data_IF_027179990218
#
_entry.id   IF_027179990218
#
_cell.length_a   1.000
_cell.length_b   1.000
_cell.length_c   1.000
_cell.angle_alpha   90.00
_cell.angle_beta   90.00
_cell.angle_gamma   90.00
#
_symmetry.space_group_name_H-M   'P 1'
#
loop_
_entity.id
_entity.type
_entity.pdbx_description
1 polymer ?
#
# COMPACT_ATOMS: atom_id res chain seq x y z
N UNK A 1 7.93 21.62 -24.67
CA UNK A 1 6.45 22.57 -23.86
C UNK A 1 4.75 22.50 -24.85
N UNK A 2 5.02 22.80 -26.25
CA UNK A 2 4.19 22.92 -26.88
C UNK A 2 3.20 21.27 -27.26
N UNK A 3 4.04 20.12 -27.42
CA UNK A 3 3.63 19.22 -27.78
C UNK A 3 2.98 18.30 -26.44
N UNK A 4 3.42 18.89 -25.50
CA UNK A 4 2.61 18.14 -23.94
C UNK A 4 1.16 18.97 -23.71
N UNK A 5 1.22 20.39 -24.28
CA UNK A 5 -0.20 20.82 -24.19
C UNK A 5 -1.09 20.70 -25.30
N UNK A 6 -0.49 20.11 -26.51
CA UNK A 6 -1.27 19.40 -27.11
C UNK A 6 -1.90 18.17 -26.97
N UNK A 7 -0.94 17.16 -26.18
CA UNK A 7 -1.16 16.04 -25.61
C UNK A 7 -2.49 15.68 -25.10
N UNK A 8 -2.07 17.10 -24.30
CA UNK A 8 -2.94 17.55 -22.70
C UNK A 8 -4.57 17.92 -23.39
N UNK A 9 -4.81 18.85 -24.68
CA UNK A 9 -5.69 19.10 -24.93
C UNK A 9 -6.67 18.27 -25.79
N UNK A 10 -5.93 16.89 -26.05
CA UNK A 10 -6.57 15.43 -26.90
C UNK A 10 -7.73 15.17 -25.83
N UNK A 11 -9.02 14.68 -26.03
CA UNK A 11 -9.99 14.15 -25.49
C UNK A 11 -9.63 12.64 -24.70
N UNK A 12 -8.87 12.33 -25.59
CA UNK A 12 -8.47 11.20 -25.91
C UNK A 12 -7.78 10.60 -24.72
N UNK A 13 -6.98 11.56 -24.50
CA UNK A 13 -5.45 10.83 -23.53
C UNK A 13 -5.87 10.87 -22.18
N UNK A 14 -6.91 11.69 -21.19
CA UNK A 14 -7.39 11.06 -20.03
C UNK A 14 -7.76 9.87 -19.83
N UNK A 15 -8.66 9.63 -20.81
CA UNK A 15 -9.02 8.11 -20.71
C UNK A 15 -8.00 6.56 -20.90
N UNK A 16 -6.96 6.96 -21.93
CA UNK A 16 -5.87 6.39 -21.85
C UNK A 16 -5.54 6.42 -20.57
N UNK A 17 -4.94 7.53 -19.80
CA UNK A 17 -4.03 7.40 -18.78
C UNK A 17 -5.05 6.38 -18.06
N UNK A 18 -6.37 7.00 -17.39
CA UNK A 18 -6.93 6.41 -16.97
C UNK A 18 -6.87 4.66 -16.96
N UNK A 19 -7.16 4.12 -18.29
CA UNK A 19 -7.19 2.76 -18.81
C UNK A 19 -5.76 2.20 -18.25
N UNK A 20 -4.46 2.80 -18.44
CA UNK A 20 -3.48 2.51 -18.23
C UNK A 20 -3.62 2.17 -16.66
N UNK A 21 -3.37 2.93 -16.07
CA UNK A 21 -3.66 3.01 -14.20
C UNK A 21 -4.38 2.16 -13.88
N UNK A 22 -6.06 2.01 -14.24
CA UNK A 22 -6.43 0.57 -13.63
C UNK A 22 -5.66 -0.54 -14.71
N UNK A 23 -5.44 -1.05 -15.64
CA UNK A 23 -4.57 -1.78 -16.22
C UNK A 23 -3.00 -2.46 -15.28
N UNK A 24 -2.43 -1.40 -14.85
CA UNK A 24 -0.77 -1.78 -14.63
C UNK A 24 -1.19 -2.07 -13.07
N UNK A 25 -2.25 -1.34 -12.35
CA UNK A 25 -2.63 -1.53 -10.92
C UNK A 25 -3.39 -3.05 -10.64
N UNK A 26 -3.99 -3.49 -12.02
CA UNK A 26 -5.32 -5.07 -11.83
C UNK A 26 -3.77 -6.09 -12.40
N UNK A 27 -3.38 -5.91 -13.08
CA UNK A 27 -1.94 -6.90 -13.56
C UNK A 27 -1.15 -7.03 -11.96
N UNK A 28 -0.51 -5.76 -11.83
CA UNK A 28 0.11 -5.83 -10.57
C UNK A 28 -0.27 -6.73 -9.25
N UNK A 29 -1.32 -6.17 -8.86
CA UNK A 29 -2.19 -6.69 -7.41
C UNK A 29 -2.27 -7.87 -8.13
N UNK A 30 -2.62 -8.65 -9.31
CA UNK A 30 -3.11 -9.96 -9.50
C UNK A 30 -1.98 -10.71 -9.48
N UNK A 31 -0.76 -10.04 -10.86
CA UNK A 31 0.25 -10.90 -10.23
C UNK A 31 1.02 -11.16 -8.76
N UNK A 32 0.99 -9.82 -7.73
CA UNK A 32 1.33 -9.66 -6.93
C UNK A 32 0.89 -10.89 -5.19
N UNK A 33 -0.34 -11.56 -5.91
CA UNK A 33 -1.38 -12.18 -4.88
C UNK A 33 -1.45 -13.39 -5.16
N UNK A 34 -0.90 -13.51 -6.58
CA UNK A 34 -0.45 -15.28 -7.30
C UNK A 34 0.62 -15.20 -6.82
N UNK A 35 1.43 -14.56 -6.72
CA UNK A 35 2.65 -14.65 -6.49
C UNK A 35 2.93 -15.32 -4.62
N UNK A 36 2.50 -13.89 -4.20
CA UNK A 36 2.21 -14.19 -2.91
C UNK A 36 1.81 -15.59 -2.27
N UNK A 37 0.58 -15.62 -2.49
CA UNK A 37 -0.44 -16.86 -2.45
C UNK A 37 0.59 -18.17 -2.72
N UNK A 38 1.12 -18.29 -3.58
CA UNK A 38 1.65 -19.39 -4.47
C UNK A 38 3.12 -19.65 -3.68
N UNK A 39 4.16 -18.77 -3.68
CA UNK A 39 5.67 -19.05 -3.53
C UNK A 39 6.17 -18.54 -2.13
N UNK A 40 5.36 -17.61 -1.29
CA UNK A 40 5.50 -16.77 -0.24
C UNK A 40 4.95 -17.54 1.34
N UNK A 41 3.41 -17.95 1.08
CA UNK A 41 2.62 -18.37 2.13
C UNK A 41 2.42 -19.67 1.77
N UNK A 42 2.73 -20.16 0.58
CA UNK A 42 2.44 -21.74 0.28
C UNK A 42 1.01 -22.26 0.34
N UNK A 43 0.13 -21.71 -0.43
CA UNK A 43 -1.00 -21.29 -0.11
C UNK A 43 -2.07 -21.52 0.83
N UNK A 44 -1.58 -20.58 1.98
CA UNK A 44 -1.88 -20.19 3.29
C UNK A 44 -3.14 -18.80 3.15
N UNK A 45 -4.35 -19.06 3.69
CA UNK A 45 -5.02 -17.95 3.29
C UNK A 45 -5.18 -17.30 4.11
N UNK A 46 -4.85 -17.14 5.61
CA UNK A 46 -4.66 -16.31 6.73
C UNK A 46 -3.84 -15.33 6.70
N UNK A 47 -3.78 -14.64 5.69
CA UNK A 47 -2.67 -13.52 5.81
C UNK A 47 -2.62 -12.07 5.29
N UNK A 48 -2.41 -10.76 5.93
CA UNK A 48 -2.98 -9.73 5.75
C UNK A 48 -2.89 -9.01 4.52
N UNK A 49 -1.63 -9.53 4.00
CA UNK A 49 -1.34 -9.23 2.43
C UNK A 49 -2.30 -9.63 1.08
N UNK A 50 -2.98 -10.58 1.52
CA UNK A 50 -3.69 -11.27 0.61
C UNK A 50 -5.18 -10.12 0.59
N UNK A 51 -5.30 -9.34 1.79
CA UNK A 51 -6.37 -8.53 1.55
C UNK A 51 -5.81 -7.23 0.85
N UNK A 52 -5.17 -7.40 1.09
CA UNK A 52 -4.47 -5.66 0.48
C UNK A 52 -4.59 -5.71 -1.17
N UNK A 53 -3.76 -6.77 -1.46
CA UNK A 53 -4.28 -7.36 -2.92
C UNK A 53 -5.58 -7.37 -3.65
N UNK A 54 -6.47 -8.04 -2.69
CA UNK A 54 -7.72 -8.48 -3.50
C UNK A 54 -8.16 -6.35 -3.32
N UNK A 55 -7.99 -5.70 -2.44
CA UNK A 55 -8.53 -4.63 -2.07
C UNK A 55 -7.82 -3.37 -3.68
N UNK A 56 -6.61 -3.78 -3.63
CA UNK A 56 -5.99 -2.79 -5.42
C UNK A 56 -6.51 -3.29 -6.54
N UNK A 57 -7.07 -4.81 -6.22
CA UNK A 57 -7.28 -5.80 -7.09
C UNK A 57 -8.80 -5.40 -7.86
N UNK A 58 -9.53 -5.32 -7.23
CA UNK A 58 -10.92 -5.25 -6.99
C UNK A 58 -11.07 -3.58 -7.25
N UNK A 59 -10.61 -1.93 -6.66
CA UNK A 59 -10.14 -1.03 -6.77
C UNK A 59 -9.89 -1.30 -8.94
N UNK A 60 -8.70 -1.77 -8.84
CA UNK A 60 -8.59 -1.71 -10.87
C UNK A 60 -9.65 -2.28 -11.10
N UNK A 61 -9.93 -3.22 -11.28
CA UNK A 61 -11.11 -3.88 -11.96
C UNK A 61 -12.40 -2.58 -11.93
N UNK A 62 -12.71 -2.30 -11.10
CA UNK A 62 -13.78 -1.02 -10.72
C UNK A 62 -13.55 -0.53 -11.23
N UNK A 63 -12.28 0.35 -11.75
CA UNK A 63 -12.09 1.36 -12.43
C UNK A 63 -12.66 1.73 -13.65
N UNK A 64 -12.41 0.53 -14.44
CA UNK A 64 -13.24 0.47 -15.72
C UNK A 64 -14.09 0.76 -15.76
N UNK A 65 -15.20 0.70 -14.71
CA UNK A 65 -16.66 1.48 -14.96
C UNK A 65 -16.97 2.52 -15.22
N UNK A 66 -15.83 3.15 -15.01
CA UNK A 66 -15.99 4.22 -15.56
C UNK A 66 -16.66 4.75 -16.92
N UNK A 67 -15.77 3.59 -17.90
CA UNK A 67 -15.77 4.05 -19.31
C UNK A 67 -17.47 3.44 -19.46
N UNK A 68 -18.61 2.71 -18.91
CA UNK A 68 -19.51 2.10 -19.21
C UNK A 68 -20.52 2.59 -18.53
N UNK A 69 -21.04 2.96 -17.24
CA UNK A 69 -21.61 3.70 -16.63
C UNK A 69 -20.85 4.17 -15.42
N UNK A 70 -20.77 5.44 -15.21
CA UNK A 70 -19.87 6.28 -14.19
C UNK A 70 -20.92 6.76 -12.93
N UNK A 71 -22.48 6.72 -13.07
CA UNK A 71 -23.34 7.45 -12.12
C UNK A 71 -23.42 6.16 -10.81
N UNK A 72 -23.94 4.78 -11.31
CA UNK A 72 -23.92 3.38 -10.95
C UNK A 72 -23.12 2.99 -9.79
N UNK A 73 -21.95 2.96 -10.78
CA UNK A 73 -20.76 2.22 -10.04
C UNK A 73 -19.58 3.74 -9.07
N UNK A 74 -20.24 4.75 -9.15
CA UNK A 74 -19.63 5.96 -9.01
C UNK A 74 -19.52 5.38 -7.05
N UNK A 75 -20.35 5.20 -6.24
CA UNK A 75 -20.23 4.72 -4.72
C UNK A 75 -19.00 3.64 -4.17
N UNK A 76 -19.11 1.96 -5.19
CA UNK A 76 -18.26 1.28 -5.11
C UNK A 76 -16.54 1.95 -5.49
N UNK A 77 -16.77 2.35 -6.34
CA UNK A 77 -15.30 2.91 -6.53
C UNK A 77 -14.93 3.72 -5.57
N UNK A 78 -15.29 4.68 -5.26
CA UNK A 78 -15.41 5.76 -3.87
C UNK A 78 -14.72 4.91 -2.96
N UNK A 79 -15.40 3.68 -2.38
CA UNK A 79 -15.42 2.96 -1.31
C UNK A 79 -14.37 2.13 -1.28
N UNK A 80 -13.69 1.74 -2.49
CA UNK A 80 -12.56 0.98 -2.50
C UNK A 80 -11.09 1.81 -2.87
N UNK A 81 -11.32 3.06 -3.69
CA UNK A 81 -10.35 3.46 -3.69
C UNK A 81 -10.16 4.11 -1.95
N UNK A 82 -10.83 4.37 -0.97
CA UNK A 82 -11.45 4.63 0.32
C UNK A 82 -10.28 3.37 0.97
N UNK A 83 -11.20 2.26 0.90
CA UNK A 83 -10.38 1.10 1.01
C UNK A 83 -9.01 0.61 0.81
N UNK A 84 -8.91 0.88 -0.22
CA UNK A 84 -7.33 1.19 -0.81
C UNK A 84 -6.36 2.35 -0.15
N UNK A 85 -6.65 3.30 0.47
CA UNK A 85 -6.08 3.93 0.84
C UNK A 85 -5.59 3.98 2.88
N UNK A 86 -6.87 3.64 3.27
CA UNK A 86 -7.09 3.16 4.61
C UNK A 86 -6.57 1.44 5.14
N UNK A 87 -6.54 0.83 4.31
CA UNK A 87 -6.26 -0.90 4.51
C UNK A 87 -5.25 -1.53 4.08
N UNK A 88 -4.43 -1.06 2.70
CA UNK A 88 -3.42 -1.74 1.99
C UNK A 88 -2.09 -1.56 2.89
N UNK A 89 -1.79 0.00 3.28
CA UNK A 89 -0.86 -0.25 4.24
C UNK A 89 -0.80 -0.63 5.25
N UNK A 90 -1.82 -0.81 5.95
CA UNK A 90 -2.06 -1.05 7.62
C UNK A 90 -1.92 -2.45 7.78
N UNK A 91 -2.69 -3.16 6.63
CA UNK A 91 -2.55 -4.90 6.27
C UNK A 91 -0.74 -5.48 6.04
N UNK A 92 -0.21 -4.88 4.88
CA UNK A 92 1.17 -4.71 4.74
C UNK A 92 1.52 -4.82 6.03
N UNK A 93 1.91 -3.35 6.44
CA UNK A 93 2.59 -3.16 8.27
C UNK A 93 2.45 -4.50 9.20
N UNK A 94 1.10 -4.83 9.26
CA UNK A 94 0.79 -5.78 9.95
C UNK A 94 1.53 -7.11 9.88
N UNK A 95 1.25 -7.68 8.38
CA UNK A 95 2.30 -8.63 8.19
C UNK A 95 3.76 -8.73 8.15
N UNK A 96 4.20 -7.25 8.24
CA UNK A 96 6.16 -7.24 8.46
C UNK A 96 6.10 -7.41 9.84
N UNK A 97 5.65 -7.02 10.73
CA UNK A 97 5.39 -7.48 11.63
C UNK A 97 5.78 -8.52 12.25
N UNK A 98 4.19 -9.38 12.06
CA UNK A 98 4.15 -10.93 12.17
C UNK A 98 5.34 -11.55 11.51
N UNK A 99 5.96 -10.82 10.03
CA UNK A 99 7.11 -12.03 9.74
C UNK A 99 8.67 -12.07 9.86
N UNK A 100 8.89 -10.51 10.42
CA UNK A 100 9.98 -9.87 11.24
C UNK A 100 9.80 -10.30 12.37
N UNK A 101 8.98 -10.50 13.64
CA UNK A 101 9.11 -11.29 14.77
C UNK A 101 9.19 -9.47 15.56
N UNK A 102 9.27 -8.66 14.71
CA UNK A 102 9.62 -7.63 15.55
C UNK A 102 8.79 -7.54 17.02
N UNK A 103 7.55 -7.73 17.07
CA UNK A 103 6.95 -7.94 18.68
C UNK A 103 6.01 -8.74 18.69
N UNK A 104 5.14 -8.34 19.65
CA UNK A 104 3.78 -8.89 20.18
C UNK A 104 2.94 -9.24 18.92
N UNK A 105 2.09 -10.22 18.56
CA UNK A 105 1.10 -10.84 17.55
C UNK A 105 0.15 -9.61 17.58
N UNK A 106 0.19 -9.06 18.74
CA UNK A 106 -1.02 -7.83 19.28
C UNK A 106 -0.99 -6.43 18.81
N UNK A 107 0.38 -6.41 18.22
CA UNK A 107 0.70 -5.24 18.14
C UNK A 107 0.88 -5.24 16.41
N UNK A 108 0.87 -6.23 15.62
CA UNK A 108 0.46 -6.42 14.48
C UNK A 108 -1.21 -6.11 14.23
N UNK A 109 -1.59 -7.03 14.84
CA UNK A 109 -3.52 -6.42 14.84
C UNK A 109 -3.62 -5.38 14.58
N UNK A 110 -3.41 -4.51 16.06
CA UNK A 110 -3.71 -2.98 16.21
C UNK A 110 -3.72 -2.05 14.46
N UNK A 111 -1.95 -2.86 13.77
CA UNK A 111 -2.17 -2.35 12.72
C UNK A 111 -3.31 -2.24 11.32
N UNK A 112 -3.66 -3.52 11.53
CA UNK A 112 -4.51 -3.95 10.81
C UNK A 112 -5.81 -3.20 11.22
N UNK A 113 -6.08 -3.19 12.21
CA UNK A 113 -7.41 -2.70 13.50
C UNK A 113 -7.41 -1.05 13.11
N UNK A 114 -6.63 -0.28 12.71
CA UNK A 114 -6.68 1.30 13.09
C UNK A 114 -7.00 1.44 11.71
N UNK A 115 -6.63 0.24 10.13
CA UNK A 115 -7.49 0.65 9.34
C UNK A 115 -8.75 0.39 9.29
N UNK A 116 -9.10 -0.78 9.70
CA UNK A 116 -10.60 -1.11 9.86
C UNK A 116 -11.23 -0.27 10.34
N UNK A 117 -10.96 0.56 11.84
CA UNK A 117 -11.87 1.64 12.25
C UNK A 117 -11.82 2.93 11.42
N UNK A 118 -10.36 2.83 10.42
CA UNK A 118 -10.51 4.11 10.14
C UNK A 118 -11.97 3.82 8.52
N UNK A 119 -11.73 2.47 8.10
CA UNK A 119 -12.76 2.07 7.00
C UNK A 119 -14.34 1.89 7.30
N UNK A 120 -14.32 1.86 8.78
CA UNK A 120 -16.09 1.32 9.29
C UNK A 120 -16.55 3.17 9.49
N UNK A 121 -15.69 4.01 10.12
CA UNK A 121 -16.07 5.34 10.35
C UNK A 121 -16.50 5.73 8.99
N UNK A 122 -15.23 5.99 8.10
CA UNK A 122 -15.55 6.46 6.54
C UNK A 122 -17.16 5.81 5.93
N UNK A 123 -17.32 4.95 6.47
CA UNK A 123 -18.60 3.94 5.88
C UNK A 123 -19.98 4.71 6.72
N UNK A 124 -19.49 4.95 8.50
CA UNK A 124 -20.66 5.65 9.29
C UNK A 124 -20.48 7.05 9.27
N UNK A 125 -19.65 7.80 8.92
CA UNK A 125 -19.40 9.55 9.09
C UNK A 125 -19.85 10.11 7.63
N UNK A 126 -20.04 9.33 6.21
CA UNK A 126 -20.36 9.55 5.14
C UNK A 126 -19.14 10.83 4.62
N UNK A 127 -17.77 9.97 4.62
CA UNK A 127 -16.84 10.36 3.86
C UNK A 127 -16.27 12.18 4.86
N UNK A 128 -16.29 12.28 6.20
CA UNK A 128 -16.37 13.50 6.65
C UNK A 128 -14.82 13.46 7.34
N UNK A 129 -14.26 12.07 7.59
CA UNK A 129 -13.45 11.95 8.85
C UNK A 129 -11.82 11.78 8.84
N UNK A 130 -11.19 12.71 7.89
CA UNK A 130 -10.16 12.64 7.16
C UNK A 130 -9.05 12.42 8.34
N UNK A 131 -9.10 12.86 9.65
CA UNK A 131 -8.32 12.83 10.60
C UNK A 131 -8.01 11.37 10.59
N UNK A 132 -8.70 10.40 10.65
CA UNK A 132 -8.51 9.09 10.74
C UNK A 132 -8.05 8.21 9.93
N UNK A 133 -7.95 8.67 8.83
CA UNK A 133 -7.35 8.33 7.33
C UNK A 133 -6.00 8.93 7.75
N UNK A 134 -5.34 9.95 8.09
CA UNK A 134 -4.25 10.33 8.22
C UNK A 134 -3.47 9.38 9.65
N UNK A 135 -4.52 9.73 10.41
CA UNK A 135 -4.06 9.01 11.65
C UNK A 135 -3.08 7.26 11.27
N UNK A 136 -4.52 6.49 10.70
CA UNK A 136 -3.95 5.43 10.25
C UNK A 136 -2.72 5.05 9.35
N UNK A 137 -2.94 5.74 8.25
CA UNK A 137 -1.39 6.27 7.35
C UNK A 137 0.12 6.96 7.84
N UNK A 138 -0.41 7.39 8.71
CA UNK A 138 0.82 7.80 9.58
C UNK A 138 1.13 7.18 10.31
N UNK A 139 0.47 6.59 11.22
CA UNK A 139 0.92 5.52 12.20
C UNK A 139 1.93 3.85 11.77
N UNK A 140 1.13 4.00 10.47
CA UNK A 140 1.56 2.28 9.76
C UNK A 140 2.85 2.93 8.91
N UNK A 141 2.99 3.99 8.22
CA UNK A 141 4.08 4.55 7.56
C UNK A 141 5.28 4.67 8.29
N UNK A 142 5.08 4.90 9.49
CA UNK A 142 6.53 5.36 10.58
C UNK A 142 6.76 3.94 10.77
N UNK A 143 5.91 3.08 11.47
CA UNK A 143 5.68 1.80 11.85
C UNK A 143 6.38 0.52 10.66
N UNK A 144 6.15 1.02 9.37
CA UNK A 144 6.68 0.10 8.34
C UNK A 144 8.16 0.65 8.13
N UNK A 145 8.67 1.85 7.98
CA UNK A 145 9.91 2.80 7.67
C UNK A 145 11.01 1.79 9.33
N UNK A 146 10.20 1.92 10.31
CA UNK A 146 10.92 1.37 11.49
C UNK A 146 11.13 -0.12 11.26
N UNK A 147 10.22 -1.12 11.18
CA UNK A 147 9.96 -2.30 10.87
C UNK A 147 11.33 -2.49 9.48
N UNK A 148 11.35 -1.72 8.29
CA UNK A 148 11.86 -2.32 7.07
C UNK A 148 13.55 -1.80 7.61
N UNK A 149 13.95 -1.05 9.11
CA UNK A 149 15.14 -0.21 9.03
C UNK A 149 15.80 -1.91 10.12
N UNK A 150 14.75 -2.04 11.25
CA UNK A 150 15.25 -3.07 12.14
C UNK A 150 15.49 -4.17 11.57
N UNK A 151 14.39 -4.37 10.37
CA UNK A 151 14.84 -5.83 9.82
C UNK A 151 15.71 -6.43 8.74
N UNK A 152 16.91 -4.72 8.36
CA UNK A 152 17.06 -4.55 6.96
C UNK A 152 16.98 -4.78 6.37
N UNK A 153 15.33 -4.53 5.82
CA UNK A 153 14.61 -4.94 4.41
C UNK A 153 14.32 -3.32 3.91
N UNK A 154 15.47 -3.35 3.10
CA UNK A 154 15.45 -2.06 2.65
C UNK A 154 13.95 -1.95 1.20
N UNK A 155 13.25 -3.29 0.71
CA UNK A 155 11.94 -3.17 0.21
C UNK A 155 11.03 -2.70 0.97
N UNK A 156 10.89 -3.33 1.88
CA UNK A 156 9.47 -2.54 3.10
C UNK A 156 9.51 -0.94 3.08
N UNK A 157 11.00 -0.64 3.77
CA UNK A 157 11.21 0.51 3.88
C UNK A 157 10.50 1.12 2.29
N UNK A 158 10.82 1.06 1.12
CA UNK A 158 10.64 1.68 0.00
C UNK A 158 9.35 1.58 -0.43
N UNK A 159 8.41 0.69 0.17
CA UNK A 159 6.92 0.09 0.16
C UNK A 159 6.23 1.09 0.93
N UNK A 160 6.75 1.59 1.95
CA UNK A 160 6.06 2.22 3.32
C UNK A 160 6.43 3.79 2.48
N UNK A 161 7.46 4.04 1.61
CA UNK A 161 7.36 5.42 1.77
C UNK A 161 7.12 5.95 0.33
N UNK A 162 7.03 5.39 -0.71
CA UNK A 162 6.11 4.54 -2.11
C UNK A 162 4.67 5.22 -1.94
N UNK A 163 4.21 4.56 -0.65
CA UNK A 163 2.91 4.46 -0.66
C UNK A 163 2.68 5.86 0.40
N UNK A 164 3.00 6.43 1.69
CA UNK A 164 3.65 7.65 2.13
C UNK A 164 3.34 8.62 1.58
N UNK A 165 4.45 8.74 0.71
CA UNK A 165 4.63 9.78 -0.34
C UNK A 165 3.52 9.79 -1.52
N UNK A 166 3.08 9.11 -1.96
CA UNK A 166 1.62 9.01 -2.70
C UNK A 166 0.37 9.11 -2.19
N UNK A 167 0.07 9.27 -0.95
CA UNK A 167 -0.82 9.42 0.06
C UNK A 167 -0.94 10.68 0.01
N UNK A 168 0.38 11.47 0.56
CA UNK A 168 0.44 13.03 1.01
C UNK A 168 0.69 14.28 -0.52
N UNK A 169 0.93 13.52 -1.67
CA UNK A 169 0.67 14.33 -2.95
C UNK A 169 -0.59 14.20 -3.41
N UNK A 170 -0.93 12.92 -3.55
CA UNK A 170 -2.23 13.04 -4.38
C UNK A 170 -3.93 13.02 -3.76
N UNK A 171 -3.48 12.36 -2.76
CA UNK A 171 -4.93 12.10 -1.91
C UNK A 171 -4.99 13.32 -0.66
N UNK A 172 -4.42 13.39 -0.23
CA UNK A 172 -4.06 14.77 0.95
C UNK A 172 -4.29 15.91 0.33
N UNK A 173 -5.04 16.54 -0.02
CA UNK A 173 -5.39 18.03 -0.70
C UNK A 173 -6.48 18.70 -0.03
N UNK A 174 -5.67 19.71 0.84
CA UNK A 174 -6.61 20.67 1.91
C UNK A 174 -7.75 20.90 0.87
N UNK A 175 -8.19 20.71 -0.29
CA UNK A 175 -9.25 21.73 -0.46
C UNK A 175 -10.27 20.44 -1.47
N UNK A 176 -9.96 19.05 -1.25
CA UNK A 176 -10.29 17.87 -1.70
C UNK A 176 -10.65 16.91 -1.10
N UNK A 177 -12.35 16.57 -1.08
CA UNK A 177 -12.24 15.00 -0.46
C UNK A 177 -11.68 14.07 -1.04
N UNK A 178 -11.14 12.80 -0.37
CA UNK A 178 -9.74 11.94 -0.25
C UNK A 178 -9.64 11.34 -1.30
N UNK A 179 -10.89 11.87 -2.95
CA UNK A 179 -11.42 11.03 -3.65
C UNK A 179 -10.74 11.09 -4.95
N UNK A 180 -9.95 12.28 -5.14
CA UNK A 180 -9.61 12.70 -6.27
C UNK A 180 -7.85 13.01 -6.69
N UNK A 181 -7.03 12.77 -7.70
CA UNK A 181 -7.48 11.73 -9.02
C UNK A 181 -7.70 10.37 -8.52
N UNK A 182 -7.76 9.72 -8.92
CA UNK A 182 -7.53 7.79 -8.86
C UNK A 182 -6.42 7.38 -9.39
N UNK A 183 -5.99 7.84 -10.61
CA UNK A 183 -4.95 7.58 -11.85
C UNK A 183 -3.66 7.70 -11.19
N UNK A 184 -3.78 8.87 -10.70
CA UNK A 184 -2.42 8.97 -10.15
C UNK A 184 -1.53 7.76 -9.36
N UNK A 185 -2.47 7.93 -8.26
CA UNK A 185 -2.36 7.11 -7.09
C UNK A 185 -2.76 5.59 -7.65
N UNK A 186 -3.55 5.30 -8.50
CA UNK A 186 -3.52 3.63 -8.98
C UNK A 186 -1.85 3.49 -9.97
N UNK A 187 -1.21 4.32 -10.17
CA UNK A 187 0.20 3.76 -10.47
C UNK A 187 1.09 3.53 -8.95
N UNK A 188 1.07 4.43 -8.37
CA UNK A 188 1.41 4.20 -6.66
C UNK A 188 1.22 3.13 -6.40
N UNK A 189 0.62 2.96 -6.30
CA UNK A 189 -0.37 1.01 -6.06
C UNK A 189 0.22 0.20 -6.61
N UNK A 190 0.44 0.10 -7.90
CA UNK A 190 0.80 -0.82 -8.59
C UNK A 190 2.22 -0.79 -8.51
N UNK A 191 2.83 0.41 -8.13
CA UNK A 191 4.12 0.14 -7.90
C UNK A 191 4.83 -0.23 -6.37
N UNK A 192 3.75 0.05 -5.42
CA UNK A 192 3.58 -0.47 -4.11
C UNK A 192 3.45 -1.24 -4.00
N UNK A 193 2.45 -2.44 -4.96
CA UNK A 193 2.52 -3.78 -4.61
C UNK A 193 3.27 -4.52 -4.93
N UNK A 194 4.16 -4.28 -6.00
CA UNK A 194 5.46 -4.76 -6.88
C UNK A 194 6.45 -5.02 -5.27
N UNK A 195 6.85 -3.70 -5.50
CA UNK A 195 7.83 -3.33 -4.02
C UNK A 195 7.18 -4.31 -2.60
N UNK A 196 6.08 -4.16 -2.11
CA UNK A 196 5.80 -4.79 -1.50
C UNK A 196 5.47 -6.10 -1.24
N UNK A 197 5.54 -6.84 -2.72
CA UNK A 197 5.38 -8.71 -2.73
C UNK A 197 7.05 -9.22 -2.88
N UNK A 198 7.85 -8.54 -3.29
CA UNK A 198 9.48 -8.50 -2.93
C UNK A 198 10.12 -8.54 -1.97
N UNK A 199 9.69 -7.75 -0.96
CA UNK A 199 9.87 -7.67 0.35
C UNK A 199 9.71 -8.74 1.09
N UNK A 200 8.57 -9.43 0.56
CA UNK A 200 8.35 -10.53 1.52
C UNK A 200 9.32 -11.94 0.81
N UNK A 201 9.75 -11.64 0.12
CA UNK A 201 10.75 -13.04 -0.46
C UNK A 201 12.20 -12.82 -0.02
N UNK A 202 12.55 -13.74 0.99
CA UNK A 202 14.09 -13.84 1.43
C UNK A 202 14.83 -13.14 0.44
N UNK A 203 14.81 -14.29 -0.97
CA UNK A 203 16.33 -14.65 -1.58
C UNK A 203 16.21 -13.24 -2.46
N UNK A 204 15.37 -12.16 -2.95
CA UNK A 204 14.82 -10.73 -3.38
C UNK A 204 15.69 -10.45 -2.00
N UNK A 205 15.50 -9.95 -0.97
CA UNK A 205 15.77 -8.99 0.07
C UNK A 205 16.99 -8.95 0.54
N UNK A 206 17.73 -10.45 0.65
CA UNK A 206 19.30 -10.85 0.91
C UNK A 206 20.07 -10.54 -0.05
N UNK A 207 19.45 -10.35 -1.63
CA UNK A 207 20.25 -9.99 -2.81
C UNK A 207 20.67 -8.33 -2.78
N UNK A 208 19.39 -8.09 -2.32
CA UNK A 208 19.28 -6.83 -2.63
C UNK A 208 20.09 -5.81 -1.54
N UNK A 209 20.15 -6.71 -0.36
CA UNK A 209 21.14 -6.24 1.00
C UNK A 209 22.29 -6.04 0.56
N UNK A 210 22.99 -7.43 0.07
CA UNK A 210 24.00 -7.62 -0.63
C UNK A 210 25.09 -6.43 -1.72
N UNK A 211 23.58 -5.69 -2.32
CA UNK A 211 24.03 -4.82 -3.05
C UNK A 211 24.55 -2.79 -2.06
N UNK A 212 24.16 -2.84 -1.14
CA UNK A 212 24.11 -1.83 -0.14
C UNK A 212 25.63 -1.96 0.62
N UNK A 213 26.36 -1.02 0.44
CA UNK A 213 27.24 -1.00 1.10
C UNK A 213 27.66 -0.81 2.94
N UNK A 214 27.95 -1.34 3.25
CA UNK A 214 28.19 -1.67 4.72
C UNK A 214 27.56 -0.58 5.96
N UNK A 215 28.54 0.37 4.97
CA UNK A 215 28.06 2.04 5.89
C UNK A 215 26.56 1.91 6.29
N UNK A 216 25.33 2.04 5.17
CA UNK A 216 24.06 2.63 5.25
C UNK A 216 23.11 1.94 6.42
N UNK A 217 23.28 0.38 6.84
CA UNK A 217 22.57 -0.28 8.29
C UNK A 217 23.74 -0.82 8.98
N UNK A 218 24.68 0.04 9.41
CA UNK A 218 25.70 -0.09 10.66
C UNK A 218 24.93 0.19 11.63
N UNK A 219 24.23 -0.93 12.55
CA UNK A 219 24.20 -0.78 13.69
C UNK A 219 25.25 -2.33 14.71
N UNK A 220 26.17 -1.59 14.97
CA UNK A 220 26.94 -2.32 16.17
C UNK A 220 26.21 -3.49 16.68
N UNK A 221 26.87 -5.02 16.50
CA UNK A 221 26.15 -5.85 17.18
C UNK A 221 26.63 -5.52 18.80
N UNK A 222 25.42 -5.09 19.21
CA UNK A 222 25.29 -5.13 21.00
C UNK A 222 24.28 -5.34 21.81
N UNK A 223 23.92 -6.88 22.09
CA UNK A 223 23.09 -7.13 23.25
C UNK A 223 21.92 -6.82 23.06
N UNK A 224 20.73 -8.02 22.85
CA UNK A 224 19.22 -7.92 22.88
C UNK A 224 19.34 -7.13 24.45
N UNK A 225 18.46 -6.10 24.89
CA UNK A 225 18.19 -5.91 26.23
C UNK A 225 17.05 -6.87 26.58
N UNK A 226 16.48 -7.69 26.08
CA UNK A 226 15.14 -9.08 26.43
C UNK A 226 16.09 -9.59 27.39
N UNK A 227 17.28 -10.06 27.51
CA UNK A 227 17.73 -11.41 28.42
C UNK A 227 17.89 -11.04 29.79
N UNK A 228 16.55 -10.34 30.34
CA UNK A 228 16.28 -10.17 31.76
C UNK A 228 15.55 -11.31 32.21
N UNK A 229 15.60 -12.28 33.05
CA UNK A 229 15.12 -12.59 34.28
C UNK A 229 14.34 -13.94 33.69
N UNK A 230 15.16 -14.77 33.89
CA UNK A 230 14.54 -16.51 34.27
C UNK A 230 13.52 -16.27 35.36
#
# INVERSE_FOLDING_TARGET
>A
MEFLRRLQSNPKFPAIIATLSYSLLTLCSAGGLLYYYTQIVNNEFNHWPLIAYLLMLANGLTGYTEFFDEDSFCPLRDLLDYCQVVLVLPCYAAELWTKSEMGPAEVAYVHAGLGFLAAAMFVVTEFRRQDLTDLAIFTNGFSTFGVGILSKNPLAFLAGLCFFLGYYWYKRSEDQCCLAPQDKFNFIMALFAIISVLSFDQNVVESIQSLIPEGLFASESESSPWSLNK
#
